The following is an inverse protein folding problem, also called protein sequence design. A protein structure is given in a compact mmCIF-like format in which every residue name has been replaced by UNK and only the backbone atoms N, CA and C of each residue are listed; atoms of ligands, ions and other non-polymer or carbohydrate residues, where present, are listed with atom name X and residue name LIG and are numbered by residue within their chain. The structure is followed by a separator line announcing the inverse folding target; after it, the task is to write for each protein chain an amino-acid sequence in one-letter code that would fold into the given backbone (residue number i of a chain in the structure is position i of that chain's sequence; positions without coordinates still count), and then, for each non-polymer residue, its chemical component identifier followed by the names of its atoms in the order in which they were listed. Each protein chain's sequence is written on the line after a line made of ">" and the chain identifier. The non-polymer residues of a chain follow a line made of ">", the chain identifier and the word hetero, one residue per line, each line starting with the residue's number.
data_IF_902652866061
#
_entry.id   IF_902652866061
#
_cell.length_a   1.000
_cell.length_b   1.000
_cell.length_c   1.000
_cell.angle_alpha   90.00
_cell.angle_beta   90.00
_cell.angle_gamma   90.00
#
_symmetry.space_group_name_H-M   'P 1'
#
loop_
_entity.id
_entity.type
_entity.pdbx_description
1 polymer ?
#
# COMPACT_ATOMS: atom_id res chain seq x y z
N UNK A 1 1.36 -2.07 16.15
CA UNK A 1 2.15 -1.77 15.18
C UNK A 1 1.74 -0.59 14.42
N UNK A 2 2.28 0.07 13.76
CA UNK A 2 1.97 1.83 13.05
C UNK A 2 2.50 1.01 11.58
N UNK A 3 1.56 1.74 10.73
CA UNK A 3 1.39 1.82 9.28
C UNK A 3 1.90 2.98 8.93
N UNK A 4 3.26 3.57 8.23
CA UNK A 4 3.54 4.59 7.49
C UNK A 4 2.66 4.12 6.01
N UNK A 5 2.11 4.97 5.59
CA UNK A 5 1.61 4.45 3.49
C UNK A 5 1.85 6.13 3.30
N UNK A 6 1.78 6.16 1.59
CA UNK A 6 1.47 7.12 0.59
C UNK A 6 0.09 7.17 0.42
N UNK A 7 -0.42 8.37 0.05
CA UNK A 7 -1.65 8.12 -0.53
C UNK A 7 -1.45 9.05 -1.67
N UNK A 8 -2.40 9.16 -2.64
CA UNK A 8 -2.23 9.53 -4.17
C UNK A 8 -3.11 10.82 -4.44
N UNK A 9 -2.81 11.60 -5.43
CA UNK A 9 -3.54 12.27 -5.96
C UNK A 9 -5.26 12.14 -6.08
N UNK A 10 -6.48 12.69 -6.10
CA UNK A 10 -7.45 12.90 -6.22
C UNK A 10 -7.87 11.62 -8.13
N UNK A 11 -7.11 12.17 -8.64
CA UNK A 11 -7.13 11.42 -9.99
C UNK A 11 -7.36 9.78 -9.91
N UNK A 12 -5.81 9.56 -9.26
CA UNK A 12 -5.44 8.60 -9.43
C UNK A 12 -5.76 7.76 -7.85
N UNK A 13 -6.91 8.01 -6.98
CA UNK A 13 -7.35 7.73 -5.92
C UNK A 13 -8.56 7.38 -6.52
N UNK A 14 -8.99 8.30 -7.13
CA UNK A 14 -10.73 7.98 -7.82
C UNK A 14 -11.05 6.71 -8.45
N UNK A 15 -9.38 6.53 -9.56
CA UNK A 15 -9.14 5.24 -10.09
C UNK A 15 -9.11 4.07 -9.64
N UNK A 16 -8.51 3.99 -8.12
CA UNK A 16 -8.16 3.29 -8.06
C UNK A 16 -8.96 2.48 -6.56
N UNK A 17 -10.02 3.37 -6.73
CA UNK A 17 -11.10 3.29 -5.64
C UNK A 17 -12.36 2.31 -6.52
N UNK A 18 -12.24 3.32 -7.79
CA UNK A 18 -13.33 1.90 -9.00
C UNK A 18 -13.06 0.61 -9.07
N UNK A 19 -11.71 0.55 -9.03
CA UNK A 19 -11.16 -0.93 -8.92
C UNK A 19 -11.60 -1.77 -7.67
N UNK A 20 -11.73 -0.99 -6.33
CA UNK A 20 -11.99 -1.73 -5.40
C UNK A 20 -13.32 -1.93 -5.29
N UNK A 21 -14.02 -1.18 -5.42
CA UNK A 21 -15.23 -0.64 -5.78
C UNK A 21 -16.35 -2.09 -6.78
N UNK A 22 -15.55 -2.30 -7.76
CA UNK A 22 -15.76 -3.50 -8.69
C UNK A 22 -15.48 -4.60 -7.88
N UNK A 23 -14.67 -4.95 -7.58
CA UNK A 23 -14.20 -6.04 -6.75
C UNK A 23 -15.07 -6.50 -5.53
N UNK A 24 -15.84 -5.50 -4.80
CA UNK A 24 -16.16 -5.59 -3.85
C UNK A 24 -18.25 -6.37 -4.59
N UNK A 25 -18.26 -4.82 -6.13
CA UNK A 25 -19.52 -5.93 -6.42
C UNK A 25 -19.35 -6.97 -6.72
N UNK A 26 -18.52 -7.62 -7.84
CA UNK A 26 -18.53 -8.44 -8.42
C UNK A 26 -18.44 -9.94 -7.27
N UNK A 27 -17.65 -9.83 -6.22
CA UNK A 27 -17.39 -10.90 -4.90
C UNK A 27 -17.90 -11.11 -3.92
N UNK A 28 -18.84 -10.20 -4.31
CA UNK A 28 -19.92 -9.47 -2.87
C UNK A 28 -18.82 -9.41 -1.76
N UNK A 29 -17.44 -9.35 -1.53
CA UNK A 29 -16.67 -9.53 -0.36
C UNK A 29 -16.56 -7.56 -0.33
N UNK A 30 -16.80 -7.16 1.09
CA UNK A 30 -16.91 -5.80 0.80
C UNK A 30 -16.34 -5.03 2.24
N UNK A 31 -14.65 -6.16 2.25
CA UNK A 31 -14.33 -5.50 3.73
C UNK A 31 -13.47 -4.28 3.24
N UNK A 32 -13.20 -3.93 2.21
CA UNK A 32 -12.43 -2.76 1.99
C UNK A 32 -13.74 -1.54 1.92
N UNK A 33 -14.75 -1.77 1.55
CA UNK A 33 -15.69 -0.62 1.34
C UNK A 33 -16.40 -0.16 2.85
N UNK A 34 -16.51 -0.88 3.55
CA UNK A 34 -16.99 -1.32 4.67
C UNK A 34 -16.14 -0.13 5.83
N UNK A 35 -15.10 -1.06 6.09
CA UNK A 35 -14.03 -0.70 6.76
C UNK A 35 -13.80 1.03 6.41
N UNK A 36 -14.40 1.13 5.01
CA UNK A 36 -13.93 2.59 4.69
C UNK A 36 -12.32 2.74 4.41
N UNK A 37 -11.47 1.68 3.77
CA UNK A 37 -9.83 2.07 3.83
C UNK A 37 -9.67 2.57 2.58
N UNK A 38 -9.11 3.75 2.34
CA UNK A 38 -8.83 4.87 1.16
C UNK A 38 -7.98 3.83 0.64
N UNK A 39 -7.51 3.95 -0.72
CA UNK A 39 -6.31 3.32 -1.47
C UNK A 39 -5.39 3.80 -1.11
N UNK A 40 -4.06 3.52 -0.77
CA UNK A 40 -2.87 3.92 0.16
C UNK A 40 -1.91 2.54 -0.53
N UNK A 41 -0.54 3.28 -0.70
CA UNK A 41 0.49 2.25 -0.60
C UNK A 41 1.47 2.25 0.58
N UNK A 42 1.53 1.17 1.66
CA UNK A 42 2.10 1.20 2.75
C UNK A 42 3.81 1.17 2.32
N UNK A 43 4.38 1.97 2.98
CA UNK A 43 5.83 1.74 2.89
C UNK A 43 6.82 1.12 3.92
N UNK A 44 5.91 1.43 4.81
CA UNK A 44 6.47 0.80 6.48
C UNK A 44 5.31 -0.17 7.71
N UNK A 45 5.70 -0.66 8.13
CA UNK A 45 5.27 -1.37 9.37
C UNK A 45 6.16 -1.32 10.67
N UNK A 46 5.58 -0.60 11.58
CA UNK A 46 6.85 -0.04 12.59
C UNK A 46 5.76 -0.41 14.20
N UNK A 47 6.88 -1.41 14.83
CA UNK A 47 6.48 -1.43 16.05
C UNK A 47 6.81 -0.69 17.16
N UNK A 48 6.00 -0.20 17.99
CA UNK A 48 6.62 1.08 18.95
C UNK A 48 5.52 0.90 19.75
N UNK A 49 5.33 1.67 20.87
CA UNK A 49 4.74 1.54 22.35
C UNK A 49 3.83 2.44 21.96
N UNK A 50 3.97 3.84 21.25
CA UNK A 50 2.58 4.47 20.96
C UNK A 50 3.33 5.47 19.80
N UNK A 51 1.96 6.07 19.16
CA UNK A 51 1.98 6.87 17.91
C UNK A 51 2.82 8.23 18.34
N UNK A 52 2.93 8.25 19.56
CA UNK A 52 3.89 9.45 20.11
C UNK A 52 5.39 9.49 20.51
N UNK A 53 5.78 8.09 19.77
CA UNK A 53 6.99 7.45 19.80
C UNK A 53 6.95 8.06 18.63
N UNK A 54 6.69 8.06 17.57
CA UNK A 54 7.20 7.91 16.30
C UNK A 54 7.08 9.33 15.50
N UNK A 55 6.27 10.05 16.18
CA UNK A 55 5.49 11.10 15.70
C UNK A 55 6.44 12.76 15.30
N UNK A 56 7.61 12.57 16.22
CA UNK A 56 8.48 13.57 16.08
C UNK A 56 9.36 13.33 14.45
N UNK A 57 10.08 11.89 14.40
CA UNK A 57 10.52 11.60 13.44
C UNK A 57 9.66 11.66 12.10
N UNK A 58 8.48 11.21 12.43
CA UNK A 58 8.00 10.73 10.96
C UNK A 58 7.15 12.29 10.86
N UNK A 59 7.14 13.76 11.50
CA UNK A 59 6.98 14.86 10.93
C UNK A 59 8.19 15.41 10.47
N UNK A 60 9.34 15.19 10.65
CA UNK A 60 11.00 15.58 10.74
C UNK A 60 10.78 15.12 8.60
N UNK A 61 10.30 13.83 9.00
CA UNK A 61 10.83 13.00 7.51
C UNK A 61 9.55 13.76 6.39
N UNK A 62 7.99 14.04 6.80
CA UNK A 62 7.35 14.29 6.10
C UNK A 62 7.69 15.77 5.59
N UNK A 63 8.59 16.79 6.35
CA UNK A 63 8.97 17.91 6.42
C UNK A 63 10.13 18.04 4.75
N UNK A 64 10.74 16.97 5.08
CA UNK A 64 11.90 16.19 4.05
C UNK A 64 11.49 15.80 2.77
N UNK A 65 10.63 15.18 2.47
CA UNK A 65 10.37 14.12 1.84
C UNK A 65 9.20 15.39 0.63
N UNK A 66 9.59 15.11 -0.92
CA UNK A 66 8.73 15.49 -2.08
C UNK A 66 7.81 14.32 -2.57
N UNK A 67 6.97 14.64 -3.30
CA UNK A 67 5.79 14.22 -4.06
C UNK A 67 7.06 13.52 -5.02
N UNK A 68 6.61 12.60 -5.59
CA UNK A 68 7.39 11.75 -7.04
C UNK A 68 6.16 10.86 -7.63
N UNK A 69 6.38 10.62 -8.90
CA UNK A 69 5.65 10.46 -9.88
C UNK A 69 6.01 8.62 -9.57
N UNK A 70 5.10 7.51 -9.73
CA UNK A 70 4.65 6.10 -9.91
C UNK A 70 4.04 5.96 -10.74
N UNK A 71 4.42 4.84 -11.79
CA UNK A 71 3.71 3.99 -12.49
C UNK A 71 3.01 2.45 -11.93
N UNK A 72 1.73 2.61 -12.24
CA UNK A 72 1.17 1.10 -12.06
C UNK A 72 1.39 0.48 -13.05
N UNK A 73 1.64 -0.94 -13.15
CA UNK A 73 2.10 -1.60 -14.63
C UNK A 73 1.26 -3.26 -14.00
N UNK A 74 1.11 -3.36 -13.08
CA UNK A 74 0.63 -5.08 -13.35
C UNK A 74 -0.69 -5.03 -11.64
N UNK A 75 -0.43 -6.29 -11.96
CA UNK A 75 -1.94 -6.67 -10.49
C UNK A 75 -1.36 -8.09 -10.49
N UNK A 76 -1.23 -8.23 -8.83
CA UNK A 76 -0.75 -9.11 -8.55
C UNK A 76 -1.61 -10.25 -7.14
N UNK A 77 -0.98 -11.16 -6.75
CA UNK A 77 -1.39 -12.01 -5.26
C UNK A 77 -1.00 -11.70 -4.06
N UNK A 78 -0.95 -11.34 -3.23
CA UNK A 78 -0.65 -12.19 -1.87
C UNK A 78 -1.18 -12.80 -1.40
N UNK A 79 -1.03 -14.33 -1.47
CA UNK A 79 -1.62 -15.18 -1.44
C UNK A 79 -2.08 -15.54 0.14
N UNK A 80 -2.96 -15.89 1.17
CA UNK A 80 -4.06 -16.73 0.00
C UNK A 80 -5.32 -15.59 -0.24
N UNK A 81 -5.23 -14.24 0.44
CA UNK A 81 -7.14 -13.37 0.76
C UNK A 81 -7.09 -12.06 0.34
N UNK A 82 -5.52 -11.59 -0.50
CA UNK A 82 -5.46 -10.64 -1.00
C UNK A 82 -4.68 -10.19 -2.91
N UNK A 83 -5.90 -8.92 -3.15
CA UNK A 83 -5.54 -8.72 -4.76
C UNK A 83 -5.12 -7.60 -4.55
N UNK A 84 -4.05 -6.97 -5.64
CA UNK A 84 -3.08 -5.63 -5.48
C UNK A 84 -3.06 -5.34 -6.88
N UNK A 85 -2.68 -3.84 -7.12
CA UNK A 85 -2.25 -3.28 -8.12
C UNK A 85 -0.35 -3.05 -7.51
N UNK A 86 0.12 -3.14 -8.74
CA UNK A 86 1.72 -3.03 -8.42
C UNK A 86 2.39 -1.89 -9.13
N UNK A 87 3.32 -0.83 -8.39
CA UNK A 87 3.84 0.06 -9.79
C UNK A 87 5.48 -0.72 -10.12
N UNK A 88 6.08 0.08 -11.10
CA UNK A 88 7.33 -0.04 -11.08
C UNK A 88 8.57 0.34 -10.44
N UNK A 89 9.05 -0.21 -9.65
CA UNK A 89 10.37 -0.09 -8.44
C UNK A 89 10.97 0.90 -9.23
N UNK A 90 10.74 2.13 -9.10
CA UNK A 90 11.93 3.35 -9.35
C UNK A 90 12.25 4.04 -8.64
N UNK A 91 13.31 4.83 -8.82
CA UNK A 91 14.53 5.58 -8.04
C UNK A 91 13.60 6.16 -6.52
N UNK A 92 12.40 6.78 -7.23
CA UNK A 92 11.68 7.72 -6.27
C UNK A 92 10.95 6.39 -4.78
N UNK A 93 10.54 5.72 -5.08
CA UNK A 93 9.90 4.65 -4.37
C UNK A 93 11.13 3.60 -4.04
N UNK A 94 12.07 3.45 -4.44
CA UNK A 94 13.27 3.08 -3.70
C UNK A 94 14.01 4.10 -2.18
N UNK A 95 14.40 5.47 -2.95
CA UNK A 95 14.43 6.30 -1.54
C UNK A 95 13.34 6.86 -0.68
N UNK A 96 12.52 6.82 -0.71
CA UNK A 96 11.01 6.93 -0.21
C UNK A 96 11.58 5.20 1.22
N UNK A 97 11.22 4.55 -0.11
CA UNK A 97 11.19 3.13 1.46
C UNK A 97 12.87 3.22 2.52
N UNK A 98 13.64 3.81 1.76
CA UNK A 98 14.66 4.04 2.51
C UNK A 98 14.82 4.87 4.00
N UNK A 99 14.13 6.32 3.10
CA UNK A 99 14.28 7.35 3.93
C UNK A 99 13.32 7.09 5.07
N UNK A 100 12.10 6.50 5.13
CA UNK A 100 11.19 5.69 5.58
C UNK A 100 12.26 4.44 6.52
N UNK A 101 12.61 4.23 6.06
CA UNK A 101 13.31 2.78 7.11
C UNK A 101 14.47 3.27 8.10
N UNK A 102 15.01 4.50 7.59
CA UNK A 102 16.14 4.93 8.43
C UNK A 102 15.83 5.52 9.43
N UNK A 103 14.76 6.65 9.17
CA UNK A 103 14.03 7.88 9.72
C UNK A 103 13.73 6.77 11.28
N UNK A 104 12.70 5.31 10.96
CA UNK A 104 11.68 5.04 12.13
C UNK A 104 12.79 3.57 12.48
N UNK A 105 13.70 2.98 12.01
CA UNK A 105 15.14 2.17 12.68
C UNK A 105 15.27 2.77 13.84
N UNK A 106 15.86 3.45 12.98
CA UNK A 106 16.69 4.71 14.61
C UNK A 106 16.44 5.06 15.60
N UNK A 107 15.10 5.08 16.14
CA UNK A 107 14.19 5.32 17.31
C UNK A 107 14.35 4.52 18.28
N UNK A 108 14.61 4.48 19.30
CA UNK A 108 14.66 3.25 20.63
C UNK A 108 13.74 2.49 20.75
N UNK A 109 13.96 1.43 20.63
CA UNK A 109 12.55 0.38 21.03
C UNK A 109 11.17 0.88 20.07
N UNK A 110 12.26 0.55 18.77
CA UNK A 110 10.75 0.29 17.35
C UNK A 110 11.79 -0.59 16.52
N UNK A 111 10.65 -1.33 15.90
CA UNK A 111 11.04 -2.71 15.26
C UNK A 111 10.61 -2.18 13.75
N UNK A 112 11.06 -2.18 12.57
CA UNK A 112 10.82 -2.06 11.55
C UNK A 112 10.16 -3.84 10.80
N UNK A 113 9.21 -3.92 10.23
CA UNK A 113 9.06 -5.20 9.72
C UNK A 113 10.23 -5.57 8.86
N UNK A 114 10.50 -7.13 9.07
CA UNK A 114 11.36 -7.34 7.51
C UNK A 114 10.67 -7.19 5.78
N UNK A 115 9.21 -7.38 5.86
CA UNK A 115 8.93 -7.46 4.61
C UNK A 115 9.25 -5.54 4.12
N UNK A 116 9.52 -4.66 4.88
CA UNK A 116 9.57 -3.24 4.36
C UNK A 116 11.25 -2.75 4.26
N UNK A 117 11.84 -3.59 4.60
CA UNK A 117 13.73 -3.80 4.66
C UNK A 117 13.70 -3.11 3.10
N UNK A 118 14.38 -2.01 2.86
CA UNK A 118 14.89 -1.45 1.66
C UNK A 118 15.60 -2.71 0.50
N UNK A 119 15.04 -2.80 -0.69
CA UNK A 119 15.60 -3.79 -1.53
C UNK A 119 14.54 -5.36 -1.21
N UNK A 120 13.98 -5.19 -0.32
CA UNK A 120 13.03 -6.34 0.26
C UNK A 120 11.66 -5.95 0.43
N UNK A 121 11.02 -5.06 0.37
CA UNK A 121 9.67 -4.56 -0.23
C UNK A 121 8.95 -4.36 -1.39
N UNK A 122 7.97 -4.93 -1.30
CA UNK A 122 6.83 -4.81 -2.28
C UNK A 122 6.05 -4.21 -2.76
N UNK A 123 6.46 -2.67 -3.36
CA UNK A 123 5.03 -1.67 -3.45
C UNK A 123 3.91 -2.31 -3.86
N UNK A 124 2.76 -2.04 -3.39
CA UNK A 124 1.71 -2.46 -4.06
C UNK A 124 0.38 -1.66 -3.01
N UNK A 125 -0.42 -1.54 -3.90
CA UNK A 125 -2.03 -0.89 -3.41
C UNK A 125 -2.72 -2.38 -3.72
N UNK A 126 -3.51 -2.83 -2.12
CA UNK A 126 -4.61 -3.67 -1.90
C UNK A 126 -5.83 -3.00 -2.60
N UNK A 127 -6.02 -4.16 -3.23
CA UNK A 127 -7.85 -3.38 -4.39
C UNK A 127 -8.90 -4.22 -3.52
N UNK A 128 -8.24 -5.75 -2.83
CA UNK A 128 -9.33 -6.40 -1.87
C UNK A 128 -9.05 -7.52 -0.84
N UNK A 129 -9.12 -7.57 0.10
CA UNK A 129 -8.59 -8.51 1.34
C UNK A 129 -9.56 -9.40 1.66
N UNK A 130 -9.43 -10.31 2.36
CA UNK A 130 -10.15 -11.37 3.28
C UNK A 130 -10.95 -11.93 1.91
N UNK A 131 -10.44 -12.21 0.86
CA UNK A 131 -11.25 -12.68 -0.74
C UNK A 131 -10.94 -14.53 -0.25
N UNK A 132 -12.18 -15.05 -0.59
CA UNK A 132 -11.85 -16.46 -0.81
C UNK A 132 -11.27 -17.16 -1.78
N UNK A 133 -11.09 -18.22 -1.80
CA UNK A 133 -9.87 -18.63 -3.25
C UNK A 133 -10.95 -18.27 -4.26
N UNK A 134 -12.69 -18.40 -4.37
CA UNK A 134 -13.43 -18.21 -5.48
C UNK A 134 -13.27 -16.61 -5.90
N UNK A 135 -13.34 -15.90 -4.66
CA UNK A 135 -13.26 -14.75 -4.92
C UNK A 135 -12.02 -13.77 -5.34
N UNK A 136 -11.06 -14.44 -5.41
CA UNK A 136 -9.76 -14.42 -5.71
C UNK A 136 -9.81 -14.74 -7.26
N UNK A 137 -10.29 -15.65 -7.79
CA UNK A 137 -10.08 -15.71 -8.94
C UNK A 137 -11.22 -14.81 -9.77
N UNK A 138 -12.35 -14.34 -9.04
CA UNK A 138 -12.95 -13.43 -9.68
C UNK A 138 -12.27 -12.25 -9.82
N UNK A 139 -12.08 -11.65 -8.75
CA UNK A 139 -11.52 -10.09 -8.10
C UNK A 139 -10.09 -10.25 -9.36
N UNK A 140 -9.37 -11.32 -9.87
CA UNK A 140 -8.39 -11.03 -10.96
C UNK A 140 -9.04 -10.87 -12.14
N UNK A 141 -10.21 -12.00 -12.29
CA UNK A 141 -11.31 -11.56 -13.89
C UNK A 141 -10.95 -9.94 -14.01
N UNK A 142 -12.28 -9.64 -12.91
CA UNK A 142 -12.20 -7.92 -12.91
C UNK A 142 -10.92 -7.19 -13.05
N UNK A 143 -9.88 -7.13 -12.41
CA UNK A 143 -8.93 -6.71 -13.06
C UNK A 143 -8.49 -6.56 -14.24
N UNK A 144 -8.40 -7.98 -14.47
CA UNK A 144 -7.78 -8.01 -16.08
C UNK A 144 -8.59 -7.70 -17.04
N UNK A 145 -9.92 -7.23 -16.95
CA UNK A 145 -10.84 -6.64 -17.60
C UNK A 145 -10.60 -5.04 -17.61
N UNK A 146 -10.44 -4.28 -16.40
CA UNK A 146 -9.93 -2.90 -16.26
C UNK A 146 -9.16 -2.17 -16.08
N UNK A 147 -8.00 -2.96 -15.91
CA UNK A 147 -6.70 -2.26 -15.30
C UNK A 147 -5.68 -1.96 -16.78
N UNK A 148 -5.71 -1.06 -16.91
CA UNK A 148 -4.92 -0.50 -17.85
C UNK A 148 -3.42 0.35 -17.31
N UNK A 149 -2.10 -0.04 -17.76
CA UNK A 149 -0.91 1.02 -16.80
C UNK A 149 -0.90 2.38 -16.79
N UNK A 150 -1.15 2.85 -15.86
CA UNK A 150 -1.05 4.11 -15.34
C UNK A 150 -0.35 5.48 -14.91
#
# INVERSE_FOLDING_TARGET
>A
MYLISLYFDEKTNRLLQRYIDKIAQQTGNTFMTEHQVPPHMTVSAVEARSAEQLRPAFEDLCGRLSQGRIRFVSIGQLLPYVMYVTPVLNEYLQELSRSVYDAMGDLPETRVSNYYRPFSWLPHVTMGKTLSKEQMAVAFGVLQEVFVPF
#
